data_IF_547389044107
#
_entry.id   IF_547389044107
#
_cell.length_a   1.000
_cell.length_b   1.000
_cell.length_c   1.000
_cell.angle_alpha   90.00
_cell.angle_beta   90.00
_cell.angle_gamma   90.00
#
_symmetry.space_group_name_H-M   'P 1'
#
loop_
_entity.id
_entity.type
_entity.pdbx_description
1 polymer ?
#
# COMPACT_ATOMS: atom_id res chain seq x y z
N UNK A 1 -2.97 10.29 -8.39
CA UNK A 1 -2.55 9.87 -7.47
C UNK A 1 -4.08 10.21 -6.91
N UNK A 2 -4.22 8.45 -7.30
CA UNK A 2 -6.26 8.70 -6.64
C UNK A 2 -6.36 8.55 -4.59
N UNK A 3 -5.65 7.69 -4.07
CA UNK A 3 -5.59 7.27 -2.97
C UNK A 3 -4.96 8.54 -1.91
N UNK A 4 -5.54 8.67 -0.89
CA UNK A 4 -5.45 9.93 -0.10
C UNK A 4 -5.51 9.86 1.18
N UNK A 5 -5.51 10.48 2.71
CA UNK A 5 -5.56 9.99 4.12
C UNK A 5 -6.96 10.01 4.14
N UNK A 6 -7.87 10.30 3.67
CA UNK A 6 -9.82 9.91 3.65
C UNK A 6 -9.61 8.53 3.33
N UNK A 7 -8.62 8.24 2.08
CA UNK A 7 -9.64 6.56 2.04
C UNK A 7 -8.78 5.76 2.67
N UNK A 8 -7.49 6.20 3.38
CA UNK A 8 -6.84 5.51 4.45
C UNK A 8 -7.44 5.28 5.50
N UNK A 9 -8.08 6.56 5.74
CA UNK A 9 -8.80 6.85 7.41
C UNK A 9 -10.45 5.78 6.92
N UNK A 10 -10.93 5.63 5.84
CA UNK A 10 -11.89 4.98 5.46
C UNK A 10 -11.68 3.24 5.80
N UNK A 11 -10.41 2.86 5.26
CA UNK A 11 -10.27 1.73 5.03
C UNK A 11 -10.24 1.19 6.47
N UNK A 12 -9.07 1.89 7.18
CA UNK A 12 -8.65 1.60 9.02
C UNK A 12 -10.07 1.96 9.82
N UNK A 13 -11.14 2.61 8.94
CA UNK A 13 -12.38 2.98 10.28
C UNK A 13 -12.15 3.79 11.31
N UNK A 14 -10.98 4.53 11.01
CA UNK A 14 -10.79 6.09 12.08
C UNK A 14 -11.47 7.09 11.80
N UNK A 15 -12.39 7.32 12.51
CA UNK A 15 -13.03 8.92 12.51
C UNK A 15 -12.80 9.83 12.84
N UNK A 16 -11.60 10.13 13.58
CA UNK A 16 -10.99 11.12 14.33
C UNK A 16 -9.58 11.36 13.14
N UNK A 17 -9.49 12.61 13.83
CA UNK A 17 -8.00 13.75 13.51
C UNK A 17 -6.76 13.13 13.87
N UNK A 18 -6.51 12.91 15.19
CA UNK A 18 -5.83 12.86 16.29
C UNK A 18 -4.33 11.90 15.65
N UNK A 19 -4.48 10.77 14.07
CA UNK A 19 -3.60 10.16 14.02
C UNK A 19 -3.31 10.48 12.33
N UNK A 20 -3.75 11.77 12.12
CA UNK A 20 -3.78 11.79 10.47
C UNK A 20 -2.39 12.07 10.60
N UNK A 21 -1.11 12.46 11.09
CA UNK A 21 0.35 12.30 11.01
C UNK A 21 0.78 10.98 10.96
N UNK A 22 0.61 10.43 11.50
CA UNK A 22 0.77 8.92 11.49
C UNK A 22 0.29 8.08 10.79
N UNK A 23 -1.01 8.24 10.26
CA UNK A 23 -1.38 7.61 8.97
C UNK A 23 -0.91 8.30 7.63
N UNK A 24 -0.57 9.27 7.33
CA UNK A 24 0.52 9.98 6.22
C UNK A 24 1.50 9.22 6.12
N UNK A 25 2.15 9.17 7.50
CA UNK A 25 3.55 8.85 7.27
C UNK A 25 3.69 7.38 6.89
N UNK A 26 2.09 6.17 7.31
CA UNK A 26 2.02 5.11 6.60
C UNK A 26 1.70 4.85 5.63
N UNK A 27 1.21 6.01 4.99
CA UNK A 27 0.43 6.07 3.47
C UNK A 27 1.88 6.32 2.29
N UNK A 28 3.07 7.40 2.86
CA UNK A 28 4.03 7.24 2.24
C UNK A 28 5.28 6.39 2.26
N UNK A 29 4.78 5.78 3.09
CA UNK A 29 5.74 4.58 3.05
C UNK A 29 5.28 3.26 2.50
N UNK A 30 3.94 3.72 2.38
CA UNK A 30 3.42 1.86 1.44
C UNK A 30 3.32 2.47 -0.01
N UNK A 31 3.52 3.84 -0.25
CA UNK A 31 3.78 4.21 -1.80
C UNK A 31 5.18 3.54 -2.49
N UNK A 32 5.96 4.08 -1.14
CA UNK A 32 7.60 3.50 -1.61
C UNK A 32 7.67 2.13 -1.87
N UNK A 33 6.82 1.73 -1.00
CA UNK A 33 7.46 -0.13 -1.40
C UNK A 33 6.49 -0.71 -2.16
N UNK A 34 5.51 -0.03 -3.06
CA UNK A 34 4.71 -0.36 -4.10
C UNK A 34 5.71 -0.35 -5.06
N UNK A 35 6.37 1.31 -4.97
CA UNK A 35 6.89 1.86 -5.96
C UNK A 35 8.12 0.72 -6.37
N UNK A 36 9.16 0.67 -5.60
CA UNK A 36 10.05 -0.40 -5.52
C UNK A 36 9.52 -2.07 -5.81
N UNK A 37 8.52 -2.20 -5.11
CA UNK A 37 7.92 -3.51 -6.29
C UNK A 37 7.82 -3.64 -7.46
N UNK A 38 7.05 -2.24 -7.99
CA UNK A 38 6.68 -2.93 -9.28
C UNK A 38 8.19 -1.84 -10.55
N UNK A 39 9.45 -1.74 -9.84
CA UNK A 39 10.16 -1.13 -10.55
C UNK A 39 9.91 0.13 -11.18
N UNK A 40 9.09 1.36 -10.66
CA UNK A 40 8.26 2.27 -11.56
C UNK A 40 7.96 3.35 -10.30
N UNK A 41 7.79 4.83 -10.54
CA UNK A 41 7.11 5.78 -9.66
C UNK A 41 5.71 5.81 -10.77
N UNK A 42 4.79 5.54 -9.43
CA UNK A 42 3.30 5.59 -9.24
C UNK A 42 2.84 7.35 -10.25
N UNK A 43 3.67 7.89 -9.77
CA UNK A 43 3.66 9.51 -10.97
C UNK A 43 3.76 9.01 -12.40
N UNK A 44 4.39 8.14 -12.83
CA UNK A 44 4.80 8.13 -14.24
C UNK A 44 4.10 7.48 -14.92
N UNK A 45 2.86 7.22 -14.50
CA UNK A 45 1.83 6.28 -15.05
C UNK A 45 1.26 7.64 -15.77
N UNK A 46 0.85 7.32 -17.38
CA UNK A 46 0.00 8.90 -18.05
C UNK A 46 -1.32 8.73 -17.93
N UNK A 47 -2.07 7.19 -17.94
CA UNK A 47 -3.42 7.49 -17.42
C UNK A 47 -4.10 7.59 -15.93
N UNK A 48 -2.89 7.87 -14.90
CA UNK A 48 -2.99 8.07 -13.37
C UNK A 48 -2.72 6.59 -13.00
N UNK A 49 -2.72 6.28 -11.40
CA UNK A 49 -2.26 5.04 -10.92
C UNK A 49 -3.85 3.65 -11.43
N UNK A 50 -3.10 2.97 -11.89
CA UNK A 50 -4.21 2.23 -12.40
C UNK A 50 -4.80 1.63 -10.49
N UNK A 51 -5.96 1.47 -10.64
CA UNK A 51 -7.22 0.86 -9.48
C UNK A 51 -6.26 0.13 -9.19
N UNK A 52 -5.86 -1.03 -9.49
CA UNK A 52 -5.23 -2.07 -8.39
C UNK A 52 -3.85 -1.69 -7.57
N UNK A 53 -3.24 -0.76 -8.26
CA UNK A 53 -2.05 -0.43 -7.41
C UNK A 53 -2.23 0.47 -6.30
N UNK A 54 -3.69 1.61 -6.36
CA UNK A 54 -4.22 1.95 -5.37
C UNK A 54 -4.49 1.15 -4.49
N UNK A 55 -5.40 0.24 -4.61
CA UNK A 55 -5.34 -1.04 -3.43
C UNK A 55 -4.63 -1.69 -2.88
N UNK A 56 -3.41 -1.94 -3.43
CA UNK A 56 -1.95 -2.60 -3.00
C UNK A 56 -1.62 -1.54 -2.26
N UNK A 57 -1.65 0.12 -2.27
CA UNK A 57 -1.30 0.72 -1.55
C UNK A 57 -1.72 1.22 0.07
N UNK A 58 -3.00 1.03 -0.06
CA UNK A 58 -3.78 1.32 0.94
C UNK A 58 -3.83 0.11 2.12
N UNK A 59 -3.56 -1.23 1.18
CA UNK A 59 -3.74 -2.53 2.18
C UNK A 59 -2.42 -2.80 3.07
N UNK A 60 -1.40 -2.14 2.21
CA UNK A 60 0.18 -1.91 2.87
C UNK A 60 0.42 -1.04 4.09
N UNK A 61 -0.25 -0.35 3.66
CA UNK A 61 -0.57 1.32 4.63
C UNK A 61 -1.56 1.22 5.79
N UNK A 62 -2.52 0.15 5.64
CA UNK A 62 -3.46 -0.28 6.77
C UNK A 62 -2.56 -1.62 7.55
N UNK A 63 -2.04 -2.35 6.64
CA UNK A 63 -1.12 -3.46 7.62
C UNK A 63 0.05 -2.65 8.76
N UNK A 64 0.39 -1.44 8.05
CA UNK A 64 1.60 -1.58 8.85
C UNK A 64 1.12 0.02 9.76
N UNK A 65 -0.43 0.35 10.13
CA UNK A 65 -0.88 1.21 11.35
C UNK A 65 -1.91 0.34 11.69
N UNK A 66 -2.60 -1.29 11.99
CA UNK A 66 -2.37 -2.36 12.59
C UNK A 66 -1.27 -3.05 12.90
N UNK A 67 -0.19 -3.64 12.53
CA UNK A 67 0.71 -3.88 12.94
C UNK A 67 2.10 -3.26 13.32
N UNK A 68 2.44 -2.68 14.08
CA UNK A 68 3.26 -2.00 15.15
C UNK A 68 4.48 -2.76 15.47
N UNK A 69 4.63 -3.88 15.57
CA UNK A 69 5.67 -5.00 15.41
C UNK A 69 6.82 -5.07 14.37
N UNK A 70 7.63 -5.02 14.96
CA UNK A 70 8.92 -5.82 13.89
C UNK A 70 8.95 -7.30 13.80
N UNK A 71 8.28 -8.08 15.12
CA UNK A 71 7.89 -9.40 15.05
C UNK A 71 6.82 -9.73 15.49
N UNK A 72 6.48 -10.97 15.08
CA UNK A 72 4.93 -11.06 15.76
C UNK A 72 5.12 -13.10 16.33
N UNK A 73 4.63 -13.13 17.74
CA UNK A 73 4.69 -14.43 17.94
C UNK A 73 3.77 -15.61 17.08
N UNK A 74 2.67 -14.67 16.21
CA UNK A 74 1.84 -15.76 15.46
C UNK A 74 2.61 -15.63 14.04
N UNK A 75 2.66 -16.73 13.20
CA UNK A 75 3.10 -16.22 12.19
C UNK A 75 1.43 -15.85 11.52
N UNK A 76 1.79 -14.57 10.67
CA UNK A 76 0.49 -14.04 9.65
C UNK A 76 1.10 -14.90 8.48
N UNK A 77 -0.32 -15.79 8.33
CA UNK A 77 -0.39 -16.42 6.69
C UNK A 77 -0.95 -15.34 5.80
N UNK A 78 0.05 -15.36 4.79
CA UNK A 78 -0.31 -14.17 3.69
C UNK A 78 -2.01 -15.09 2.76
N UNK A 79 -3.15 -14.32 3.23
CA UNK A 79 -4.12 -14.41 2.06
C UNK A 79 -3.18 -14.76 0.67
N UNK A 80 -3.99 -15.75 -0.01
CA UNK A 80 -2.97 -16.30 -1.00
C UNK A 80 -3.17 -15.28 -1.99
N UNK A 81 -2.95 -14.69 -2.92
CA UNK A 81 -3.26 -13.58 -3.89
C UNK A 81 -3.77 -12.49 -4.10
N UNK A 82 -3.60 -11.74 -2.33
CA UNK A 82 -4.30 -10.15 -2.27
C UNK A 82 -3.77 -9.35 -2.82
N UNK A 83 -2.33 -9.11 -1.98
CA UNK A 83 -1.39 -8.11 -2.65
C UNK A 83 -0.81 -8.39 -3.75
N UNK A 84 0.28 -9.92 -3.67
CA UNK A 84 1.80 -9.74 -4.72
C UNK A 84 0.36 -10.11 -6.19
N UNK A 85 -0.90 -10.41 -6.34
CA UNK A 85 -1.60 -10.53 -7.61
C UNK A 85 -1.73 -9.13 -7.81
N UNK A 86 -2.15 -7.95 -7.16
CA UNK A 86 -2.24 -6.70 -7.34
C UNK A 86 -1.09 -6.35 -8.58
N UNK A 87 -0.04 -6.58 -7.90
CA UNK A 87 1.30 -5.91 -7.77
C UNK A 87 2.36 -6.44 -8.94
N UNK A 88 2.19 -7.75 -8.95
CA UNK A 88 2.82 -8.47 -9.95
C UNK A 88 2.62 -7.88 -11.50
N UNK A 89 0.89 -7.44 -12.10
CA UNK A 89 0.96 -7.38 -13.17
C UNK A 89 1.63 -6.45 -13.96
N UNK A 90 2.12 -5.41 -13.04
CA UNK A 90 2.42 -3.98 -13.08
C UNK A 90 4.14 -4.00 -13.06
N UNK A 91 4.67 -5.65 -12.63
CA UNK A 91 6.33 -5.43 -12.24
C UNK A 91 6.94 -5.71 -13.18
N UNK A 92 7.87 -4.44 -13.66
CA UNK A 92 8.99 -4.29 -14.95
C UNK A 92 10.01 -5.25 -14.61
N UNK A 93 9.49 -6.21 -15.28
CA UNK A 93 10.60 -7.80 -14.91
C UNK A 93 11.90 -7.12 -16.23
N UNK A 94 12.92 -7.37 -15.83
CA UNK A 94 13.87 -7.25 -16.78
C UNK A 94 14.04 -8.59 -17.69
N UNK A 95 13.89 -8.47 -19.03
CA UNK A 95 13.75 -9.93 -19.81
C UNK A 95 14.80 -10.36 -19.41
N UNK A 96 14.85 -11.37 -19.34
CA UNK A 96 15.19 -13.07 -19.12
C UNK A 96 16.50 -13.18 -20.42
#
# INVERSE_FOLDING_TARGET
MAVNLADLKAECRVLHSHEDTLLQRKLDTAKIFVESRIGQKLDEFEDGVPAPLDEAVLKVAAHLYEWRGVASETALTQIPEGFRALVNIYRKRPFA
#
